data_IF_241698229898
#
_entry.id   IF_241698229898
#
_cell.length_a   1.000
_cell.length_b   1.000
_cell.length_c   1.000
_cell.angle_alpha   90.00
_cell.angle_beta   90.00
_cell.angle_gamma   90.00
#
_symmetry.space_group_name_H-M   'P 1'
#
loop_
_entity.id
_entity.type
_entity.pdbx_description
1 polymer ?
#
# COMPACT_ATOMS: atom_id res chain seq x y z
N UNK A 1 -1.31 -12.72 -1.07
CA UNK A 1 -0.98 -13.25 0.39
C UNK A 1 0.47 -13.45 0.33
N UNK A 2 1.45 -12.59 0.21
CA UNK A 2 2.57 -12.75 0.27
C UNK A 2 2.95 -12.86 1.84
N UNK A 3 3.13 -14.26 2.66
CA UNK A 3 3.13 -13.66 4.16
C UNK A 3 4.94 -13.15 4.11
N UNK A 4 4.57 -12.33 5.34
CA UNK A 4 6.00 -11.49 5.74
C UNK A 4 7.25 -12.43 5.77
N UNK A 5 8.31 -12.82 5.24
CA UNK A 5 9.38 -14.15 5.55
C UNK A 5 9.90 -14.00 6.72
N UNK A 6 9.88 -14.68 8.00
CA UNK A 6 10.37 -14.72 9.09
C UNK A 6 11.59 -14.68 9.28
N UNK A 7 12.48 -13.64 9.94
CA UNK A 7 14.35 -13.25 9.98
C UNK A 7 14.88 -14.78 10.37
N UNK A 8 15.38 -15.72 9.66
CA UNK A 8 15.84 -16.90 9.55
C UNK A 8 17.24 -16.92 10.45
N UNK A 9 17.78 -15.98 10.12
CA UNK A 9 19.32 -15.66 10.70
C UNK A 9 19.48 -14.17 11.54
N UNK A 10 19.80 -14.52 12.47
CA UNK A 10 20.26 -12.95 13.06
C UNK A 10 21.60 -12.03 12.98
N UNK A 11 21.91 -10.96 12.97
CA UNK A 11 22.35 -9.93 12.76
C UNK A 11 24.43 -10.94 12.85
N UNK A 12 24.45 -11.05 14.40
CA UNK A 12 25.58 -11.91 14.31
C UNK A 12 26.20 -13.14 13.49
N UNK A 13 25.24 -13.71 13.33
CA UNK A 13 25.18 -15.08 12.57
C UNK A 13 25.08 -15.04 11.06
N UNK A 14 24.49 -13.27 10.28
CA UNK A 14 25.03 -13.15 9.31
C UNK A 14 26.73 -12.58 9.04
N UNK A 15 27.33 -11.95 9.92
CA UNK A 15 28.61 -11.44 9.88
C UNK A 15 29.94 -12.50 10.19
N UNK A 16 29.02 -14.10 10.20
CA UNK A 16 29.73 -15.88 10.59
C UNK A 16 29.94 -16.16 8.92
N UNK A 17 31.29 -16.37 9.08
CA UNK A 17 31.66 -17.56 8.15
C UNK A 17 30.82 -18.44 8.00
N UNK A 18 30.14 -19.03 8.80
CA UNK A 18 29.65 -20.54 8.29
C UNK A 18 28.43 -20.19 7.51
N UNK A 19 27.95 -18.90 7.39
CA UNK A 19 27.15 -18.90 6.08
C UNK A 19 27.29 -18.89 5.11
N UNK A 20 26.77 -19.30 4.12
CA UNK A 20 27.22 -19.70 2.66
C UNK A 20 26.67 -18.57 1.97
N UNK A 21 27.29 -17.84 1.54
CA UNK A 21 26.86 -16.57 0.24
C UNK A 21 25.43 -16.99 -0.61
N UNK A 22 25.81 -18.04 -1.13
CA UNK A 22 24.89 -18.48 -1.68
C UNK A 22 23.36 -18.52 -1.39
N UNK A 23 23.27 -19.07 0.15
CA UNK A 23 21.85 -19.08 0.36
C UNK A 23 21.75 -18.11 1.23
N UNK A 24 22.12 -16.82 1.71
CA UNK A 24 21.76 -15.81 2.07
C UNK A 24 21.23 -14.39 0.23
N UNK A 25 21.77 -14.81 -0.78
CA UNK A 25 21.31 -14.48 -1.85
C UNK A 25 20.18 -15.21 -2.34
N UNK A 26 19.96 -16.55 -2.08
CA UNK A 26 19.15 -17.19 -2.60
C UNK A 26 17.78 -16.70 -1.96
N UNK A 27 17.62 -16.61 -0.20
CA UNK A 27 16.40 -15.95 0.05
C UNK A 27 16.72 -14.82 -0.17
N UNK A 28 17.17 -13.77 -0.27
CA UNK A 28 17.31 -12.28 -1.09
C UNK A 28 16.43 -12.33 -2.06
N UNK A 29 17.00 -13.08 -2.90
CA UNK A 29 16.23 -13.33 -4.12
C UNK A 29 14.53 -13.83 -4.15
N UNK A 30 14.53 -14.71 -3.19
CA UNK A 30 12.70 -15.84 -3.36
C UNK A 30 12.42 -14.62 -2.39
N UNK A 31 12.62 -13.54 -1.45
CA UNK A 31 11.96 -13.23 -0.98
C UNK A 31 12.05 -11.52 -0.65
N UNK A 32 12.65 -10.90 -1.73
CA UNK A 32 12.49 -9.23 -1.55
C UNK A 32 12.39 -9.01 -3.16
N UNK A 33 11.68 -7.70 -3.67
CA UNK A 33 10.85 -7.55 -4.35
C UNK A 33 12.22 -7.14 -5.55
N UNK A 34 11.74 -7.14 -6.81
CA UNK A 34 12.43 -7.03 -7.99
C UNK A 34 13.16 -5.76 -8.08
N UNK A 35 12.55 -5.06 -7.59
CA UNK A 35 13.34 -3.64 -7.73
C UNK A 35 14.60 -3.47 -6.50
N UNK A 36 14.18 -4.34 -5.32
CA UNK A 36 15.29 -4.32 -4.79
C UNK A 36 16.48 -5.00 -4.72
N UNK A 37 16.37 -6.15 -5.58
CA UNK A 37 17.66 -6.95 -6.51
C UNK A 37 18.65 -6.18 -6.83
N UNK A 38 17.48 -5.69 -7.79
CA UNK A 38 18.21 -4.30 -9.39
C UNK A 38 18.93 -3.42 -8.33
N UNK A 39 18.47 -2.86 -7.66
CA UNK A 39 19.58 -2.11 -6.31
C UNK A 39 20.73 -2.22 -5.97
N UNK A 40 20.37 -3.43 -5.34
CA UNK A 40 21.58 -4.48 -4.71
C UNK A 40 22.48 -4.97 -5.53
N UNK A 41 22.24 -5.09 -6.94
CA UNK A 41 22.64 -5.92 -7.93
C UNK A 41 22.72 -7.48 -7.55
N UNK A 42 21.85 -7.85 -6.95
CA UNK A 42 21.32 -9.35 -6.72
C UNK A 42 20.36 -9.66 -7.29
N UNK A 43 19.91 -9.72 -8.68
CA UNK A 43 19.46 -10.09 -9.80
C UNK A 43 20.03 -10.96 -10.69
N UNK A 44 20.13 -12.17 -11.07
CA UNK A 44 20.34 -13.10 -11.92
C UNK A 44 20.76 -13.80 -11.25
N UNK A 45 21.53 -14.86 -12.41
CA UNK A 45 22.05 -16.28 -10.98
C UNK A 45 22.93 -16.08 -9.67
N UNK A 46 22.53 -17.20 -9.11
CA UNK A 46 23.18 -16.89 -7.62
C UNK A 46 24.56 -17.68 -7.74
N UNK A 47 25.23 -18.19 -8.92
CA UNK A 47 26.36 -17.83 -8.64
C UNK A 47 27.23 -17.02 -9.87
N UNK A 48 26.93 -16.43 -10.16
CA UNK A 48 27.50 -15.25 -10.90
C UNK A 48 27.53 -14.04 -9.45
N UNK A 49 25.90 -14.06 -9.45
CA UNK A 49 26.23 -13.12 -8.14
C UNK A 49 27.00 -12.91 -6.72
N UNK A 50 26.89 -14.41 -6.22
CA UNK A 50 28.18 -14.72 -4.77
C UNK A 50 29.82 -14.85 -5.86
N UNK A 51 30.06 -14.38 -6.72
CA UNK A 51 31.07 -14.20 -7.49
C UNK A 51 31.42 -12.36 -7.73
N UNK A 52 30.54 -12.21 -7.29
CA UNK A 52 30.40 -10.61 -7.58
C UNK A 52 30.38 -9.96 -6.47
N UNK A 53 29.30 -9.66 -5.44
CA UNK A 53 28.84 -9.37 -4.49
C UNK A 53 29.49 -10.34 -2.97
N UNK A 54 29.80 -9.05 -1.79
CA UNK A 54 30.52 -8.96 -1.05
C UNK A 54 29.84 -9.58 -0.03
N UNK A 55 30.39 -10.44 1.40
CA UNK A 55 29.36 -11.40 1.90
C UNK A 55 28.91 -10.09 2.55
N UNK A 56 29.57 -8.74 3.27
CA UNK A 56 28.57 -7.64 4.22
C UNK A 56 27.84 -7.07 3.57
N UNK A 57 27.98 -7.10 1.92
CA UNK A 57 27.05 -6.27 1.13
C UNK A 57 25.79 -7.15 1.16
N UNK A 58 25.93 -8.40 1.33
CA UNK A 58 24.73 -8.94 1.42
C UNK A 58 24.03 -9.08 2.79
N UNK A 59 24.80 -8.97 3.85
CA UNK A 59 24.15 -8.98 5.04
C UNK A 59 23.49 -7.67 5.40
N UNK A 60 24.12 -6.69 4.96
CA UNK A 60 23.50 -4.92 4.59
C UNK A 60 22.22 -5.27 3.81
N UNK A 61 22.16 -5.84 2.43
CA UNK A 61 21.31 -6.34 1.42
C UNK A 61 19.75 -6.81 2.33
N UNK A 62 20.38 -7.76 3.38
CA UNK A 62 19.47 -8.84 3.82
C UNK A 62 18.53 -7.84 5.43
N UNK A 63 19.50 -7.02 5.87
CA UNK A 63 18.90 -6.56 7.05
C UNK A 63 18.03 -5.29 6.60
N UNK A 64 18.50 -4.32 5.67
CA UNK A 64 17.71 -3.44 4.79
C UNK A 64 16.70 -3.91 4.14
N UNK A 65 16.23 -5.32 3.83
CA UNK A 65 15.33 -6.06 3.25
C UNK A 65 14.33 -5.86 4.19
N UNK A 66 14.23 -6.29 5.59
CA UNK A 66 13.48 -6.56 6.13
C UNK A 66 13.15 -5.24 7.26
N UNK A 67 14.25 -4.16 7.05
CA UNK A 67 14.10 -3.03 7.87
C UNK A 67 13.02 -2.35 6.63
N UNK A 68 12.96 -2.25 5.30
CA UNK A 68 12.43 -1.91 4.42
C UNK A 68 11.01 -2.20 4.22
N UNK A 69 10.78 -3.71 4.68
CA UNK A 69 9.68 -4.26 4.13
C UNK A 69 10.01 -4.14 2.67
N UNK A 70 10.20 -4.69 1.85
CA UNK A 70 10.76 -4.41 0.80
C UNK A 70 10.38 -5.77 -0.16
N UNK A 71 9.37 -6.81 0.53
CA UNK A 71 9.78 -7.98 0.05
C UNK A 71 8.87 -8.15 -1.81
N UNK A 72 8.88 -9.60 -1.79
CA UNK A 72 8.15 -9.72 -3.11
C UNK A 72 7.17 -10.07 -2.71
N UNK A 73 6.15 -9.11 -3.80
CA UNK A 73 4.87 -8.59 -3.78
C UNK A 73 4.59 -7.29 -3.94
N UNK A 74 5.79 -6.51 -3.81
CA UNK A 74 5.16 -4.93 -3.73
C UNK A 74 5.68 -4.38 -4.84
N UNK A 75 6.01 -4.62 -6.08
CA UNK A 75 6.47 -4.32 -7.51
C UNK A 75 5.61 -4.63 -8.27
N UNK A 76 4.51 -4.09 -8.95
CA UNK A 76 3.67 -4.23 -9.85
C UNK A 76 4.94 -4.74 -11.30
N UNK A 77 3.77 -5.98 -12.02
CA UNK A 77 4.50 -6.66 -13.18
C UNK A 77 4.58 -5.47 -14.50
N UNK A 78 5.68 -5.20 -14.77
CA UNK A 78 6.22 -4.76 -16.23
C UNK A 78 6.06 -6.13 -16.86
N UNK A 79 6.39 -5.83 -18.01
CA UNK A 79 6.05 -7.04 -19.02
C UNK A 79 5.30 -8.22 -18.82
N UNK A 80 4.37 -8.40 -19.74
CA UNK A 80 4.02 -8.57 -21.51
C UNK A 80 2.66 -8.26 -21.73
N UNK A 81 2.86 -7.99 -22.96
CA UNK A 81 1.85 -8.32 -23.88
C UNK A 81 1.94 -6.73 -24.99
N UNK A 82 2.20 -6.52 -26.14
CA UNK A 82 2.13 -6.25 -27.17
C UNK A 82 1.17 -6.99 -27.73
N UNK A 83 0.15 -6.09 -28.58
CA UNK A 83 -1.15 -6.62 -29.76
C UNK A 83 -2.29 -7.57 -29.22
N UNK A 84 -3.80 -6.51 -29.17
CA UNK A 84 -4.15 -6.74 -30.11
C UNK A 84 -5.92 -5.88 -30.46
N UNK A 85 -6.01 -5.41 -31.49
CA UNK A 85 -7.20 -4.74 -31.29
C UNK A 85 -8.53 -5.18 -31.03
N UNK A 86 -9.30 -4.08 -30.65
CA UNK A 86 -10.74 -3.73 -31.42
C UNK A 86 -12.28 -4.26 -30.34
N UNK A 87 -13.14 -3.35 -30.87
CA UNK A 87 -14.03 -2.98 -30.65
C UNK A 87 -15.23 -3.08 -28.93
N UNK A 88 -15.78 -2.14 -29.28
CA UNK A 88 -17.01 -1.38 -28.72
C UNK A 88 -17.64 -1.90 -27.17
N UNK A 89 -18.39 -0.24 -26.81
CA UNK A 89 -19.14 0.06 -25.90
C UNK A 89 -20.75 -1.24 -25.49
N UNK A 90 -20.90 -0.34 -24.49
CA UNK A 90 -22.14 -0.58 -23.65
C UNK A 90 -22.87 -1.84 -22.84
N UNK A 91 -23.20 -2.03 -21.88
CA UNK A 91 -23.79 -1.02 -21.05
C UNK A 91 -23.52 -1.60 -19.59
N UNK A 92 -24.67 -0.50 -18.68
CA UNK A 92 -24.90 -1.01 -16.82
C UNK A 92 -26.65 -1.34 -16.87
N UNK A 93 -26.89 -1.65 -16.23
CA UNK A 93 -26.63 -1.82 -14.31
C UNK A 93 -27.18 -3.67 -13.51
N UNK A 94 -26.62 -3.13 -11.87
CA UNK A 94 -27.99 -3.58 -11.50
C UNK A 94 -27.48 -4.82 -10.64
N UNK A 95 -26.55 -4.78 -9.38
CA UNK A 95 -26.89 -4.86 -7.96
C UNK A 95 -27.30 -6.06 -7.55
N UNK A 96 -27.20 -6.76 -6.45
CA UNK A 96 -27.47 -7.49 -5.38
C UNK A 96 -26.71 -8.73 -4.60
N UNK A 97 -26.35 -8.56 -3.52
CA UNK A 97 -25.61 -9.64 -1.90
C UNK A 97 -24.87 -11.30 -2.58
N UNK A 98 -24.30 -11.30 -1.69
CA UNK A 98 -23.94 -12.18 -1.21
C UNK A 98 -23.02 -13.13 -1.35
N UNK A 99 -21.75 -13.67 -1.04
CA UNK A 99 -21.34 -14.87 -0.70
C UNK A 99 -20.42 -15.25 -1.32
N UNK A 100 -18.87 -15.21 -0.99
CA UNK A 100 -17.72 -16.20 -1.16
C UNK A 100 -16.74 -15.79 -2.69
N UNK A 101 -15.53 -15.07 -2.59
CA UNK A 101 -14.32 -15.89 -3.72
C UNK A 101 -14.24 -15.31 -5.35
N UNK A 102 -13.47 -14.51 -5.53
CA UNK A 102 -12.78 -14.44 -6.82
C UNK A 102 -12.19 -12.86 -7.16
N UNK A 103 -10.55 -12.71 -7.97
CA UNK A 103 -10.42 -12.08 -8.50
C UNK A 103 -9.55 -10.73 -8.62
N UNK A 104 -8.42 -10.84 -7.84
CA UNK A 104 -7.46 -9.24 -7.80
C UNK A 104 -7.13 -9.10 -6.19
N UNK A 105 -5.97 -8.93 -6.45
CA UNK A 105 -5.02 -8.37 -5.29
C UNK A 105 -5.84 -6.93 -4.83
N UNK A 106 -6.03 -6.75 -3.49
CA UNK A 106 -6.42 -5.13 -2.71
C UNK A 106 -5.81 -4.18 -3.66
N UNK A 107 -6.62 -3.25 -4.34
CA UNK A 107 -6.10 -2.43 -5.63
C UNK A 107 -5.67 -0.94 -4.37
N UNK A 108 -5.36 -1.43 -3.07
CA UNK A 108 -5.11 -0.08 -1.97
C UNK A 108 -3.89 -0.77 -1.43
N UNK A 109 -3.09 -0.26 -1.12
CA UNK A 109 -2.28 -0.32 0.13
C UNK A 109 -2.27 0.78 1.60
N UNK A 110 -2.47 0.16 2.50
CA UNK A 110 -2.23 1.00 3.55
C UNK A 110 -1.05 1.12 4.66
N UNK A 111 -0.19 1.93 4.92
CA UNK A 111 0.93 2.41 6.00
C UNK A 111 0.33 2.70 7.35
N UNK A 112 0.13 1.95 8.18
CA UNK A 112 0.41 3.50 9.41
C UNK A 112 1.22 3.41 10.40
N UNK A 113 0.81 4.89 10.07
CA UNK A 113 1.97 6.09 10.20
C UNK A 113 2.14 5.88 12.31
N UNK A 114 0.88 6.14 12.78
CA UNK A 114 0.83 6.24 14.01
C UNK A 114 -0.62 5.08 14.25
N UNK A 115 0.40 4.13 14.85
CA UNK A 115 -1.20 3.05 15.85
C UNK A 115 -1.82 3.60 16.88
N UNK A 116 -3.06 3.34 16.31
CA UNK A 116 -4.35 3.17 17.14
C UNK A 116 -4.53 2.98 18.54
N UNK A 117 -5.66 2.41 18.99
CA UNK A 117 -6.34 2.19 20.47
C UNK A 117 -5.72 0.28 19.76
N UNK A 118 -5.85 0.16 18.63
CA UNK A 118 -6.28 -1.42 18.02
C UNK A 118 -7.27 -2.47 19.03
N UNK A 119 -8.44 -1.76 19.63
CA UNK A 119 -9.60 -2.65 19.90
C UNK A 119 -10.48 -2.16 19.32
N UNK A 120 -11.20 -0.55 19.27
CA UNK A 120 -12.09 0.01 18.52
C UNK A 120 -11.46 0.19 16.85
N UNK A 121 -12.36 -0.90 16.24
CA UNK A 121 -12.15 -0.78 14.68
C UNK A 121 -13.82 -0.81 14.22
N UNK A 122 -14.21 -0.07 13.50
CA UNK A 122 -15.14 0.31 12.83
C UNK A 122 -15.38 -0.58 11.48
N UNK A 123 -16.66 -0.78 12.34
CA UNK A 123 -17.61 -1.88 11.04
C UNK A 123 -18.52 -1.46 10.41
N UNK A 124 -18.70 -1.76 8.98
CA UNK A 124 -19.93 -1.69 8.23
C UNK A 124 -20.84 -1.62 8.71
N UNK A 125 -21.31 -0.05 8.75
CA UNK A 125 -22.41 0.80 9.13
C UNK A 125 -22.23 1.96 9.98
N UNK A 126 -21.31 1.60 10.92
CA UNK A 126 -20.69 2.46 12.14
C UNK A 126 -20.47 4.14 11.01
N UNK A 127 -20.59 5.06 12.06
CA UNK A 127 -20.39 6.22 12.04
C UNK A 127 -18.93 6.51 12.29
N UNK A 128 -17.92 6.84 11.42
CA UNK A 128 -16.18 7.28 11.45
C UNK A 128 -16.26 9.08 11.80
N UNK A 129 -15.46 9.26 12.52
CA UNK A 129 -14.92 10.49 12.39
C UNK A 129 -13.56 10.68 12.12
N UNK A 130 -13.01 11.37 10.81
CA UNK A 130 -11.62 11.32 10.36
C UNK A 130 -11.48 12.34 10.22
N UNK A 131 -10.43 12.74 10.16
CA UNK A 131 -9.17 14.08 9.40
C UNK A 131 -8.64 13.57 8.38
N UNK A 132 -8.23 13.84 6.85
CA UNK A 132 -7.37 13.55 5.82
C UNK A 132 -7.11 14.83 5.36
N UNK A 133 -5.97 14.22 4.57
CA UNK A 133 -5.34 14.99 3.48
C UNK A 133 -5.20 14.01 2.06
N UNK A 134 -5.51 14.48 0.95
CA UNK A 134 -5.45 13.65 -0.17
C UNK A 134 -4.42 14.50 -1.22
N UNK A 135 -3.24 13.87 -1.46
CA UNK A 135 -2.57 14.20 -2.08
C UNK A 135 -1.92 13.17 -3.02
N UNK A 136 -2.04 13.51 -4.23
CA UNK A 136 -1.47 12.94 -5.96
C UNK A 136 0.02 12.55 -5.87
N UNK A 137 0.76 11.47 -6.65
CA UNK A 137 1.56 11.17 -6.41
C UNK A 137 2.45 12.15 -6.99
N UNK A 138 2.36 13.17 -7.55
CA UNK A 138 3.51 14.17 -7.69
C UNK A 138 3.41 15.53 -5.99
N UNK A 139 2.55 14.78 -5.03
CA UNK A 139 2.79 15.45 -3.74
C UNK A 139 1.50 16.66 -4.07
N UNK A 140 1.13 17.12 -4.84
CA UNK A 140 -0.17 18.00 -5.08
C UNK A 140 -1.36 17.73 -4.23
N UNK A 141 -1.87 18.42 -3.48
CA UNK A 141 -2.89 18.49 -2.25
C UNK A 141 -4.11 18.38 -3.26
N UNK A 142 -4.72 17.81 -3.37
CA UNK A 142 -6.12 17.46 -3.86
C UNK A 142 -7.26 17.52 -3.05
N UNK A 143 -7.51 17.37 -2.06
CA UNK A 143 -8.19 17.84 -0.88
C UNK A 143 -7.86 17.68 0.38
N UNK A 144 -7.91 18.30 1.12
CA UNK A 144 -7.99 18.36 2.68
C UNK A 144 -9.00 18.56 3.46
N UNK A 145 -9.69 18.15 4.74
CA UNK A 145 -9.96 18.38 5.76
C UNK A 145 -9.34 19.01 6.96
N UNK A 146 -8.26 19.05 6.93
CA UNK A 146 -7.19 19.29 8.19
C UNK A 146 -7.22 21.12 8.13
N UNK A 147 -8.01 21.14 9.50
CA UNK A 147 -7.97 22.95 9.21
C UNK A 147 -6.53 23.58 9.67
N UNK A 148 -5.76 24.41 8.62
CA UNK A 148 -4.80 24.88 7.93
C UNK A 148 -4.22 26.21 8.78
N UNK A 149 -5.26 26.74 9.87
CA UNK A 149 -5.83 28.35 10.52
C UNK A 149 -5.79 27.80 12.18
N UNK A 150 -4.41 28.11 12.58
CA UNK A 150 -5.18 27.96 13.98
C UNK A 150 -6.36 27.97 14.51
N UNK A 151 -6.61 29.16 14.17
CA UNK A 151 -8.06 30.00 14.49
C UNK A 151 -9.21 29.11 14.21
N UNK A 152 -8.76 28.49 13.32
CA UNK A 152 -9.96 27.38 12.56
C UNK A 152 -10.27 26.79 13.25
N UNK A 153 -9.52 25.85 14.25
CA UNK A 153 -9.28 24.45 14.67
C UNK A 153 -9.94 24.49 15.59
N UNK A 154 -11.04 25.46 16.17
CA UNK A 154 -11.69 25.54 17.26
C UNK A 154 -13.34 25.36 16.37
N UNK A 155 -13.53 25.11 15.19
CA UNK A 155 -14.69 25.06 14.29
C UNK A 155 -14.45 24.28 13.34
N UNK A 156 -13.31 23.50 13.32
CA UNK A 156 -12.95 22.50 12.75
C UNK A 156 -13.91 20.90 12.82
N UNK A 157 -14.56 20.53 12.38
CA UNK A 157 -15.28 19.54 12.84
C UNK A 157 -14.55 18.40 11.80
N UNK A 158 -14.17 17.34 12.55
CA UNK A 158 -13.91 15.92 11.52
C UNK A 158 -14.72 15.25 10.66
N UNK A 159 -14.76 15.11 9.26
CA UNK A 159 -15.14 14.56 8.76
C UNK A 159 -15.88 13.22 8.74
N UNK A 160 -17.44 13.11 8.96
CA UNK A 160 -18.01 11.98 9.92
C UNK A 160 -19.28 11.51 8.65
N UNK A 161 -19.08 9.99 8.56
CA UNK A 161 -19.41 9.70 7.84
C UNK A 161 -19.63 7.80 7.75
N UNK A 162 -20.99 7.22 7.38
CA UNK A 162 -21.18 5.78 7.35
C UNK A 162 -19.97 5.04 6.66
N UNK A 163 -19.08 3.93 7.22
CA UNK A 163 -18.44 3.56 6.57
C UNK A 163 -19.08 2.11 5.63
N UNK A 164 -18.32 1.25 5.03
CA UNK A 164 -18.90 0.13 4.52
C UNK A 164 -19.93 0.20 3.59
N UNK A 165 -20.79 1.46 2.95
CA UNK A 165 -21.63 1.83 3.24
C UNK A 165 -22.03 2.51 1.43
N UNK A 166 -20.49 2.63 0.56
CA UNK A 166 -20.12 3.10 -0.89
C UNK A 166 -20.62 4.44 -0.59
N UNK A 167 -20.34 4.97 0.69
CA UNK A 167 -20.43 6.82 0.69
C UNK A 167 -19.18 7.21 0.01
N UNK A 168 -18.15 6.27 0.19
CA UNK A 168 -16.78 6.76 -0.26
C UNK A 168 -16.29 6.17 -0.99
N UNK A 169 -14.96 6.32 -1.87
CA UNK A 169 -14.17 5.23 -2.70
C UNK A 169 -13.96 4.03 -1.85
N UNK A 170 -13.91 3.18 -3.04
CA UNK A 170 -14.00 1.59 -2.20
C UNK A 170 -12.50 1.77 -1.61
N UNK A 171 -11.31 1.98 -2.06
CA UNK A 171 -10.05 1.74 -1.28
C UNK A 171 -10.10 2.72 0.52
N UNK A 172 -11.14 3.65 -0.05
CA UNK A 172 -11.31 4.44 1.78
C UNK A 172 -12.19 3.45 2.57
N UNK A 173 -13.50 2.69 1.58
CA UNK A 173 -14.17 1.71 3.10
C UNK A 173 -13.67 0.98 3.12
N UNK A 174 -12.75 0.40 2.13
CA UNK A 174 -11.56 -0.75 3.26
C UNK A 174 -10.62 -0.59 3.95
N UNK A 175 -9.92 0.54 3.29
CA UNK A 175 -8.76 1.04 4.19
C UNK A 175 -9.51 1.29 5.67
N UNK A 176 -10.53 2.54 5.79
CA UNK A 176 -11.43 2.27 7.21
C UNK A 176 -11.20 1.47 7.72
N UNK A 177 -12.17 0.37 7.50
CA UNK A 177 -12.02 -0.86 8.19
C UNK A 177 -11.36 -1.88 8.84
N UNK A 178 -10.02 -1.47 8.43
CA UNK A 178 -8.52 -1.92 8.88
C UNK A 178 -8.04 -1.18 9.74
N UNK A 179 -8.36 0.03 9.81
CA UNK A 179 -8.28 1.78 11.43
C UNK A 179 -8.84 1.15 12.43
N UNK A 180 -7.42 1.47 13.51
CA UNK A 180 -8.23 1.38 14.66
C UNK A 180 -8.60 2.74 15.15
N UNK A 181 -9.70 3.01 16.43
CA UNK A 181 -9.70 4.80 16.74
C UNK A 181 -8.11 4.94 17.03
N UNK A 182 -8.43 6.45 16.85
CA UNK A 182 -6.80 7.20 17.39
C UNK A 182 -5.60 6.89 16.09
N UNK A 183 -5.81 6.23 15.06
CA UNK A 183 -5.03 5.90 14.22
C UNK A 183 -4.56 6.73 13.32
N UNK A 184 -3.50 6.77 12.49
CA UNK A 184 -2.91 7.54 11.24
C UNK A 184 -2.27 6.89 10.78
N UNK A 185 -3.03 6.48 9.41
CA UNK A 185 -2.81 5.64 8.54
C UNK A 185 -2.33 6.49 7.01
N UNK A 186 -1.94 6.08 6.25
CA UNK A 186 -1.23 6.78 4.99
C UNK A 186 -2.28 5.40 3.95
N UNK A 187 -3.25 5.62 3.09
CA UNK A 187 -4.31 4.89 2.34
C UNK A 187 -3.65 5.38 0.92
N UNK A 188 -2.92 4.01 0.06
CA UNK A 188 -2.72 5.12 -1.12
C UNK A 188 -3.42 3.41 -2.25
N UNK A 189 -4.23 4.52 -2.91
CA UNK A 189 -5.50 3.81 -3.55
C UNK A 189 -5.48 4.17 -4.87
N UNK A 190 -5.26 3.15 -6.04
CA UNK A 190 -4.94 2.60 -7.19
C UNK A 190 -6.54 3.29 -7.67
N UNK A 191 -6.39 3.98 -8.92
CA UNK A 191 -6.96 4.86 -9.58
C UNK A 191 -8.85 3.79 -9.66
N UNK A 192 -8.26 2.70 -9.62
CA UNK A 192 -9.60 1.68 -9.99
C UNK A 192 -10.65 1.73 -8.88
N UNK A 193 -9.92 1.86 -7.32
CA UNK A 193 -10.37 1.91 -6.46
C UNK A 193 -10.93 3.27 -5.79
N UNK A 194 -10.51 4.05 -6.53
CA UNK A 194 -10.72 6.17 -6.64
C UNK A 194 -11.97 6.31 -7.87
N UNK A 195 -11.12 7.13 -9.01
CA UNK A 195 -11.89 8.03 -9.68
C UNK A 195 -11.47 7.26 -11.12
N UNK A 196 -10.88 6.61 -10.76
CA UNK A 196 -10.50 5.42 -12.42
C UNK A 196 -9.96 5.91 -13.43
N UNK A 197 -9.98 5.26 -14.51
CA UNK A 197 -9.78 6.05 -15.98
C UNK A 197 -10.42 7.54 -16.47
N UNK A 198 -11.18 7.54 -15.56
CA UNK A 198 -12.01 9.27 -15.97
C UNK A 198 -11.24 10.01 -15.04
N UNK A 199 -10.70 9.89 -13.76
CA UNK A 199 -9.97 11.10 -13.08
C UNK A 199 -11.49 11.93 -12.11
N UNK A 200 -11.09 12.72 -11.83
CA UNK A 200 -11.84 13.89 -11.47
C UNK A 200 -11.19 15.42 -11.45
N UNK A 201 -11.66 15.95 -13.10
CA UNK A 201 -11.40 16.89 -13.93
C UNK A 201 -12.03 18.02 -12.53
N UNK A 202 -12.75 17.91 -11.63
CA UNK A 202 -13.55 18.74 -10.51
C UNK A 202 -12.56 19.46 -9.98
N UNK A 203 -11.51 18.43 -9.48
CA UNK A 203 -10.46 18.62 -8.45
C UNK A 203 -9.45 18.13 -8.48
N UNK A 204 -9.23 18.66 -10.09
CA UNK A 204 -7.56 18.64 -11.01
C UNK A 204 -7.05 16.77 -10.47
N UNK A 205 -7.93 16.27 -10.73
CA UNK A 205 -7.46 14.57 -10.68
C UNK A 205 -6.86 14.22 -11.60
N UNK A 206 -5.88 13.59 -12.29
CA UNK A 206 -5.36 13.16 -14.24
C UNK A 206 -6.36 12.12 -13.99
N UNK A 207 -6.50 11.20 -15.29
CA UNK A 207 -7.22 10.56 -15.47
C UNK A 207 -5.89 9.18 -14.92
N UNK A 208 -6.88 7.69 -14.31
CA UNK A 208 -5.90 7.26 -13.49
C UNK A 208 -4.54 7.32 -12.79
N UNK A 209 -4.86 8.67 -12.09
CA UNK A 209 -4.04 8.96 -10.81
C UNK A 209 -4.29 7.98 -10.05
N UNK A 210 -3.59 8.03 -8.86
CA UNK A 210 -3.52 7.40 -8.15
C UNK A 210 -3.18 8.30 -6.71
N UNK A 211 -3.90 7.52 -5.58
CA UNK A 211 -4.72 8.87 -4.82
C UNK A 211 -4.01 8.26 -3.60
N UNK A 212 -3.36 9.42 -2.78
CA UNK A 212 -2.39 9.22 -1.70
C UNK A 212 -3.18 10.08 -0.67
N UNK A 213 -3.61 9.30 0.29
CA UNK A 213 -4.82 9.67 1.90
C UNK A 213 -3.98 9.59 2.64
N UNK A 214 -3.58 10.51 3.86
CA UNK A 214 -3.09 10.15 4.89
C UNK A 214 -4.76 10.66 5.82
N UNK A 215 -4.95 9.48 6.34
CA UNK A 215 -5.99 10.06 7.43
C UNK A 215 -5.48 9.06 8.71
N UNK A 216 -6.13 10.21 9.87
CA UNK A 216 -6.44 9.93 11.16
C UNK A 216 -7.77 9.66 11.83
N UNK A 217 -8.12 8.60 12.50
CA UNK A 217 -9.52 7.99 13.01
C UNK A 217 -9.55 8.55 14.04
N UNK A 218 -10.71 9.61 14.22
CA UNK A 218 -10.90 10.66 16.04
C UNK A 218 -11.62 9.73 16.55
N UNK A 219 -12.78 9.13 16.05
CA UNK A 219 -13.92 8.60 16.57
C UNK A 219 -14.30 7.52 15.40
N UNK A 220 -14.97 6.58 16.38
CA UNK A 220 -16.02 5.74 15.53
C UNK A 220 -17.02 5.61 16.44
N UNK A 221 -18.84 5.44 16.40
CA UNK A 221 -19.64 5.77 16.92
C UNK A 221 -20.48 4.37 15.80
#
# INVERSE_FOLDING_TARGET
MAAEPTREWSDEQLKSDDLPKKDLIKFIQDNAAHSFLNEHKLLGNIKNVAKTAKKEQLVIAYNQLFQSKRFKGTDPVEEVTEEVKAVKLEEKPKEVKTEVVDEGPPKFTKSVLKKGDKTNFPKKGDTVSCWYTGTLEDGTVFDTNIPTAARKKKQAKPLSFKVGMGRVIRGWDEGLLTMSKGETARLEIEPEWAYGKKGLPDSKIPPNAKLIFEVELVAVD
#
